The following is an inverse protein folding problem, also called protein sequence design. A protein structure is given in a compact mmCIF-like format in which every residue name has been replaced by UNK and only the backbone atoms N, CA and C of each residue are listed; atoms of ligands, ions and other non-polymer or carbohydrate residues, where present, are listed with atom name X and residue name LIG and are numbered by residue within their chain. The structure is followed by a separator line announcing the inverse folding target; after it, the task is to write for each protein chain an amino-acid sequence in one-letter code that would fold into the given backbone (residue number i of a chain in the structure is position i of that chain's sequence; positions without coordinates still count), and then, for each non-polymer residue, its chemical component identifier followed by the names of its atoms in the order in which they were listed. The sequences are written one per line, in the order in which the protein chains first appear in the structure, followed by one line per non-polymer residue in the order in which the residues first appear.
data_IF_696778023325
#
_entry.id   IF_696778023325
#
_cell.length_a   1.000
_cell.length_b   1.000
_cell.length_c   1.000
_cell.angle_alpha   90.00
_cell.angle_beta   90.00
_cell.angle_gamma   90.00
#
_symmetry.space_group_name_H-M   'P 1'
#
loop_
_entity.id
_entity.type
_entity.pdbx_description
1 polymer ?
#
# COMPACT_ATOMS: atom_id res chain seq x y z
N UNK A 1 -0.53 13.42 1.46
CA UNK A 1 -0.59 13.09 3.41
C UNK A 1 -1.07 11.13 2.57
N UNK A 2 -0.40 10.51 3.52
CA UNK A 2 -0.24 9.22 3.56
C UNK A 2 -1.12 8.23 4.33
N UNK A 3 -1.46 7.29 4.30
CA UNK A 3 -2.54 6.78 4.91
C UNK A 3 -2.05 5.30 4.71
N UNK A 4 -1.79 4.71 6.26
CA UNK A 4 -1.20 3.24 6.06
C UNK A 4 -2.41 2.66 6.13
N UNK A 5 -2.57 1.48 5.83
CA UNK A 5 -3.34 -0.25 5.52
C UNK A 5 -2.85 -0.79 5.82
N UNK A 6 -3.65 -1.77 6.60
CA UNK A 6 -3.40 -3.09 7.20
C UNK A 6 -4.70 -3.79 6.54
N UNK A 7 -4.07 -4.76 5.65
CA UNK A 7 -4.95 -5.66 4.99
C UNK A 7 -4.74 -7.29 6.31
N UNK A 8 -6.10 -7.13 6.49
CA UNK A 8 -5.95 -8.62 7.64
C UNK A 8 -6.28 -9.80 6.79
N UNK A 9 -6.91 -10.00 5.01
CA UNK A 9 -6.93 -10.93 5.21
C UNK A 9 -6.02 -10.65 3.16
N UNK A 10 -4.76 -10.75 3.19
CA UNK A 10 -4.23 -10.60 2.10
C UNK A 10 -4.46 -11.59 1.15
N UNK A 11 -4.48 -10.93 -0.31
CA UNK A 11 -4.41 -12.09 -1.29
C UNK A 11 -3.66 -11.50 -2.30
N UNK A 12 -3.00 -12.88 -3.02
CA UNK A 12 -2.10 -11.90 -4.41
C UNK A 12 -3.10 -12.42 -5.62
N UNK A 13 -2.56 -12.01 -6.34
CA UNK A 13 -3.28 -11.85 -7.43
C UNK A 13 -1.49 -11.33 -8.91
N UNK A 14 -1.70 -12.19 -9.71
CA UNK A 14 -0.70 -11.94 -11.00
C UNK A 14 -1.34 -10.78 -11.92
N UNK A 15 -0.54 -9.41 -12.48
CA UNK A 15 -0.33 -8.44 -12.62
C UNK A 15 0.12 -8.40 -13.72
N UNK A 16 0.18 -8.20 -15.34
CA UNK A 16 0.68 -7.59 -15.96
C UNK A 16 1.57 -6.46 -16.19
N UNK A 17 2.90 -5.90 -16.52
CA UNK A 17 3.52 -5.00 -16.71
C UNK A 17 4.49 -4.92 -17.22
N UNK A 18 4.55 -3.85 -17.94
CA UNK A 18 5.74 -3.58 -18.94
C UNK A 18 7.17 -4.41 -18.94
N UNK A 19 7.66 -5.33 -17.78
CA UNK A 19 8.38 -5.99 -17.10
C UNK A 19 8.46 -7.14 -17.17
N UNK A 20 7.10 -7.66 -17.28
CA UNK A 20 6.24 -9.05 -16.80
C UNK A 20 5.31 -9.11 -16.04
N UNK A 21 4.88 -10.48 -15.95
CA UNK A 21 3.39 -10.38 -14.95
C UNK A 21 3.99 -10.31 -13.43
N UNK A 22 3.76 -9.86 -12.52
CA UNK A 22 4.28 -9.72 -11.16
C UNK A 22 3.12 -10.35 -10.20
N UNK A 23 3.72 -10.56 -9.44
CA UNK A 23 2.45 -10.83 -8.29
C UNK A 23 2.14 -9.86 -7.17
N UNK A 24 1.11 -9.43 -6.94
CA UNK A 24 0.72 -8.14 -6.67
C UNK A 24 -0.37 -7.84 -5.22
N UNK A 25 -0.46 -7.24 -4.68
CA UNK A 25 -1.84 -7.26 -3.40
C UNK A 25 -2.85 -7.15 -4.14
N UNK A 26 -3.98 -8.10 -4.37
CA UNK A 26 -5.27 -7.75 -4.99
C UNK A 26 -5.82 -6.55 -4.31
N UNK A 27 -6.24 -6.66 -2.84
CA UNK A 27 -6.67 -5.41 -2.29
C UNK A 27 -5.79 -3.90 -2.61
N UNK A 28 -4.81 -4.24 -2.36
CA UNK A 28 -4.14 -2.71 -2.64
C UNK A 28 -4.65 -2.28 -4.65
N UNK A 29 -4.62 -3.22 -5.31
CA UNK A 29 -4.37 -3.19 -6.47
C UNK A 29 -5.86 -2.52 -6.89
N UNK A 30 -6.85 -2.79 -6.31
CA UNK A 30 -8.46 -2.70 -6.66
C UNK A 30 -8.72 -1.56 -5.39
N UNK A 31 -7.79 -0.97 -4.71
CA UNK A 31 -8.67 0.21 -3.79
C UNK A 31 -7.86 1.12 -4.43
N UNK A 32 -6.72 1.00 -5.13
CA UNK A 32 -5.74 2.00 -5.79
C UNK A 32 -6.90 2.71 -7.57
N UNK A 33 -6.87 1.69 -7.78
CA UNK A 33 -7.67 1.58 -9.52
C UNK A 33 -9.25 2.42 -8.78
N UNK A 34 -10.43 2.06 -8.03
CA UNK A 34 -11.32 2.74 -7.46
C UNK A 34 -11.03 3.95 -7.28
N UNK A 35 -10.13 4.97 -6.19
CA UNK A 35 -9.70 6.04 -5.91
C UNK A 35 -9.39 6.76 -7.38
N UNK A 36 -8.55 6.42 -8.29
CA UNK A 36 -8.65 6.84 -9.75
C UNK A 36 -9.27 6.76 -9.88
N UNK A 37 -10.40 6.46 -10.32
CA UNK A 37 -11.78 5.86 -10.93
C UNK A 37 -12.57 7.05 -10.59
N UNK A 38 -12.62 7.44 -9.07
CA UNK A 38 -13.30 8.41 -8.77
C UNK A 38 -12.80 10.04 -9.33
N UNK A 39 -10.95 10.11 -9.70
CA UNK A 39 -10.61 11.10 -9.86
C UNK A 39 -10.53 11.12 -11.08
N UNK A 40 -11.08 10.44 -12.00
CA UNK A 40 -11.04 10.81 -13.36
C UNK A 40 -9.61 10.32 -14.04
N UNK A 41 -9.12 9.39 -13.53
CA UNK A 41 -7.88 8.47 -13.73
C UNK A 41 -7.00 8.98 -13.32
N UNK A 42 -6.95 10.07 -12.60
CA UNK A 42 -5.67 11.23 -12.06
C UNK A 42 -4.65 9.86 -11.24
N UNK A 43 -3.45 10.03 -11.95
CA UNK A 43 -2.36 9.33 -11.59
C UNK A 43 -1.30 9.89 -10.45
N UNK A 44 -1.78 10.60 -9.55
CA UNK A 44 -1.62 11.68 -8.69
C UNK A 44 -1.42 10.74 -6.99
N UNK A 45 -2.08 9.61 -7.22
CA UNK A 45 -2.40 8.92 -6.39
C UNK A 45 -1.32 7.41 -6.43
N UNK A 46 -0.34 7.32 -5.56
CA UNK A 46 0.04 6.23 -5.77
C UNK A 46 -0.06 4.84 -4.67
N UNK A 47 0.00 3.95 -4.84
CA UNK A 47 -0.35 2.76 -3.58
C UNK A 47 0.67 1.79 -4.04
N UNK A 48 1.01 1.27 -2.73
CA UNK A 48 1.96 0.02 -3.16
C UNK A 48 1.27 -0.85 -3.16
N UNK A 49 1.89 -1.85 -3.72
CA UNK A 49 1.13 -3.10 -4.00
C UNK A 49 2.24 -4.75 -3.66
N UNK A 50 3.60 -4.38 -3.82
CA UNK A 50 4.72 -5.53 -2.87
C UNK A 50 4.82 -5.19 -1.97
N UNK A 51 5.58 -6.32 -1.70
CA UNK A 51 6.01 -5.85 -0.03
C UNK A 51 7.37 -4.71 0.06
N UNK A 52 8.04 -5.25 -1.38
CA UNK A 52 9.64 -4.98 -1.64
C UNK A 52 8.96 -3.11 -1.59
N UNK A 53 8.03 -2.80 -2.51
CA UNK A 53 7.46 -1.51 -2.54
C UNK A 53 7.45 -0.69 -1.69
N UNK A 54 6.32 -1.42 -0.69
CA UNK A 54 6.07 -0.83 0.75
C UNK A 54 7.35 -0.72 1.72
N UNK A 55 8.09 -1.50 1.83
CA UNK A 55 9.41 -0.97 2.08
C UNK A 55 10.20 -0.09 1.83
N UNK A 56 10.44 0.12 0.52
CA UNK A 56 11.18 1.17 -0.25
C UNK A 56 10.30 2.68 0.13
N UNK A 57 8.88 2.40 0.50
CA UNK A 57 7.45 3.70 -0.13
C UNK A 57 7.53 4.46 1.57
N UNK A 58 8.05 3.73 2.82
CA UNK A 58 8.02 4.09 4.03
C UNK A 58 9.18 4.67 4.46
N UNK A 59 10.18 4.19 3.72
CA UNK A 59 11.46 4.36 3.81
C UNK A 59 11.84 6.20 3.02
N UNK A 60 11.37 5.95 1.94
CA UNK A 60 11.50 7.32 1.39
C UNK A 60 10.42 8.58 1.88
N UNK A 61 9.42 7.77 1.80
CA UNK A 61 7.81 8.89 2.20
C UNK A 61 7.84 9.32 3.66
N UNK A 62 8.54 8.22 4.97
CA UNK A 62 8.69 8.59 5.94
C UNK A 62 9.80 8.68 7.28
N UNK A 63 10.69 8.30 6.29
CA UNK A 63 11.99 7.81 6.75
C UNK A 63 11.76 7.00 8.03
N UNK A 64 11.00 5.37 7.63
CA UNK A 64 10.92 4.63 8.52
C UNK A 64 10.91 3.28 8.26
N UNK A 65 11.31 2.27 8.93
CA UNK A 65 11.95 1.04 8.77
C UNK A 65 10.50 0.29 8.96
N UNK A 66 10.82 -0.99 8.13
CA UNK A 66 9.42 -1.86 8.65
C UNK A 66 9.25 -2.28 10.14
N UNK A 67 10.53 -2.37 10.75
CA UNK A 67 10.32 -2.58 12.51
C UNK A 67 9.81 -1.26 13.08
N UNK A 68 10.16 0.14 12.47
CA UNK A 68 9.43 1.05 13.06
C UNK A 68 8.01 0.96 12.73
N UNK A 69 7.09 0.96 11.68
CA UNK A 69 6.34 0.69 11.34
C UNK A 69 5.40 -0.52 12.46
N UNK A 70 6.38 -1.87 12.53
CA UNK A 70 5.66 -2.48 13.75
C UNK A 70 5.84 -2.19 15.02
N UNK A 71 6.58 -1.08 15.27
CA UNK A 71 6.55 -0.89 16.21
C UNK A 71 5.50 0.20 16.91
N UNK A 72 4.77 1.16 15.99
CA UNK A 72 3.86 1.75 15.61
C UNK A 72 2.20 1.60 15.79
N UNK A 73 2.21 0.05 15.17
CA UNK A 73 1.36 -0.67 15.50
C UNK A 73 1.00 -1.44 16.68
N UNK A 74 1.89 -1.22 17.37
CA UNK A 74 1.96 -1.70 19.14
C UNK A 74 1.69 -1.05 19.83
N UNK A 75 1.71 0.12 19.60
CA UNK A 75 1.00 1.44 20.30
C UNK A 75 -0.18 2.03 19.67
N UNK A 76 -0.95 3.07 21.09
CA UNK A 76 -2.41 3.51 20.71
C UNK A 76 -1.69 4.75 20.29
N UNK A 77 -1.84 4.73 18.80
CA UNK A 77 -1.01 5.92 17.79
C UNK A 77 -2.38 6.23 16.91
N UNK A 78 -3.35 6.90 17.38
CA UNK A 78 -4.62 7.68 17.26
C UNK A 78 -5.35 6.59 16.11
N UNK A 79 -5.18 5.23 16.02
CA UNK A 79 -5.38 4.48 14.98
C UNK A 79 -5.74 5.31 13.49
N UNK A 80 -4.41 5.30 13.21
CA UNK A 80 -4.18 5.92 11.63
C UNK A 80 -3.82 5.08 10.43
N UNK A 81 -4.15 3.65 11.19
CA UNK A 81 -4.02 2.41 10.25
C UNK A 81 -5.11 1.88 9.51
N UNK A 82 -5.74 1.84 8.43
CA UNK A 82 -6.80 1.50 7.79
C UNK A 82 -6.98 0.30 7.96
N UNK A 83 -7.44 -0.97 8.45
CA UNK A 83 -7.60 -2.36 8.15
C UNK A 83 -8.93 -2.60 6.99
N UNK A 84 -8.46 -3.27 6.12
CA UNK A 84 -9.10 -4.22 5.30
C UNK A 84 -9.25 -5.44 4.89
#
# INVERSE_FOLDING_TARGET
FIILVEDITPLSKLYPTKYGIIEVSKHAQEIKSEIRMHLNGNKSIHGTMTDFEFINDINVCLNYTEQDIQNLYKTDWNKKICKI
#
